data_IF_877022817566
#
_entry.id   IF_877022817566
#
_cell.length_a   1.000
_cell.length_b   1.000
_cell.length_c   1.000
_cell.angle_alpha   90.00
_cell.angle_beta   90.00
_cell.angle_gamma   90.00
#
_symmetry.space_group_name_H-M   'P 1'
#
loop_
_entity.id
_entity.type
_entity.pdbx_description
1 polymer ?
#
# COMPACT_ATOMS: atom_id res chain seq x y z
N UNK A 1 8.76 11.96 -17.92
CA UNK A 1 7.97 11.82 -16.32
C UNK A 1 8.94 12.52 -15.66
N UNK A 2 9.60 12.07 -15.36
CA UNK A 2 11.07 12.51 -14.10
C UNK A 2 11.10 14.39 -14.55
N UNK A 3 11.68 14.29 -15.89
CA UNK A 3 11.49 15.96 -15.87
C UNK A 3 10.49 16.61 -15.46
N UNK A 4 9.38 15.84 -15.30
CA UNK A 4 8.13 17.39 -14.86
C UNK A 4 8.03 17.29 -13.58
N UNK A 5 8.46 16.02 -12.92
CA UNK A 5 8.54 16.20 -11.12
C UNK A 5 9.72 16.89 -10.58
N UNK A 6 11.02 17.04 -11.46
CA UNK A 6 11.69 17.62 -11.07
C UNK A 6 12.11 19.33 -11.18
N UNK A 7 10.49 19.36 -12.49
CA UNK A 7 10.46 20.79 -12.98
C UNK A 7 9.61 21.59 -12.13
N UNK A 8 8.43 21.43 -11.59
CA UNK A 8 7.28 21.46 -11.23
C UNK A 8 7.05 20.88 -9.66
N UNK A 9 7.73 20.03 -9.44
CA UNK A 9 7.43 18.95 -8.22
C UNK A 9 5.63 18.21 -8.36
N UNK A 10 4.91 17.75 -7.27
CA UNK A 10 4.21 17.06 -7.72
C UNK A 10 2.78 17.94 -6.77
N UNK A 11 1.56 17.40 -7.53
CA UNK A 11 0.38 18.09 -6.69
C UNK A 11 -0.49 17.06 -6.19
N UNK A 12 -0.63 17.29 -5.33
CA UNK A 12 -1.77 15.81 -4.50
C UNK A 12 -3.38 16.80 -3.96
N UNK A 13 -4.07 16.40 -4.68
CA UNK A 13 -5.51 16.80 -4.37
C UNK A 13 -6.63 16.00 -3.26
N UNK A 14 -6.75 15.76 -2.73
CA UNK A 14 -7.62 15.57 -1.45
C UNK A 14 -8.67 16.11 -0.78
N UNK A 15 -9.81 15.11 -0.67
CA UNK A 15 -10.82 16.03 0.29
C UNK A 15 -10.63 15.66 1.59
N UNK A 16 -10.65 17.19 2.58
CA UNK A 16 -10.63 17.34 3.35
C UNK A 16 -11.90 17.64 4.36
N UNK A 17 -12.10 16.87 5.53
CA UNK A 17 -13.10 17.54 6.03
C UNK A 17 -13.50 19.05 6.74
N UNK A 18 -14.85 19.30 6.57
CA UNK A 18 -15.23 20.54 6.44
C UNK A 18 -14.83 21.01 5.43
N UNK A 19 -13.89 20.87 4.38
CA UNK A 19 -14.15 21.64 3.61
C UNK A 19 -14.94 21.11 1.82
N UNK A 20 -15.51 22.18 1.34
CA UNK A 20 -16.68 21.59 0.29
C UNK A 20 -15.68 21.32 -0.97
N UNK A 21 -14.63 21.92 -1.44
CA UNK A 21 -13.75 21.45 -2.50
C UNK A 21 -12.34 21.12 -1.95
N UNK A 22 -11.73 20.22 -3.20
CA UNK A 22 -10.47 19.26 -2.69
C UNK A 22 -9.60 20.06 -2.55
N UNK A 23 -8.75 19.98 -1.18
CA UNK A 23 -8.04 20.60 -0.99
C UNK A 23 -6.68 20.21 -1.64
N UNK A 24 -5.40 21.15 -2.64
CA UNK A 24 -4.50 21.31 -2.98
C UNK A 24 -3.28 21.17 -2.64
N UNK A 25 -2.51 20.34 -2.40
CA UNK A 25 -0.96 20.44 -1.64
C UNK A 25 0.06 20.07 -2.98
N UNK A 26 0.83 21.33 -3.04
CA UNK A 26 2.04 21.48 -3.65
C UNK A 26 3.08 20.77 -3.39
N UNK A 27 3.94 20.07 -3.40
CA UNK A 27 5.87 20.02 -3.17
C UNK A 27 6.32 20.75 -3.31
N UNK A 28 6.32 21.82 -3.93
CA UNK A 28 7.00 22.73 -3.95
C UNK A 28 6.78 23.84 -2.77
N UNK A 29 5.73 24.00 -2.03
CA UNK A 29 5.19 25.14 -1.14
C UNK A 29 5.75 24.38 0.18
N UNK A 30 6.11 23.18 0.25
CA UNK A 30 6.98 22.05 1.67
C UNK A 30 8.07 22.07 1.73
N UNK A 31 8.21 22.33 2.86
CA UNK A 31 9.72 22.40 3.32
C UNK A 31 10.77 21.11 2.83
N UNK A 32 10.41 20.35 2.15
CA UNK A 32 11.03 18.91 1.90
C UNK A 32 11.28 18.94 0.49
N UNK A 33 12.04 18.22 -0.48
CA UNK A 33 12.88 18.29 -1.74
C UNK A 33 11.98 16.86 -2.04
N UNK A 34 11.35 17.30 -3.54
CA UNK A 34 11.20 16.47 -4.03
C UNK A 34 12.03 15.88 -5.76
N UNK A 35 12.76 14.62 -5.59
CA UNK A 35 13.50 14.45 -6.91
C UNK A 35 13.13 12.81 -7.65
N UNK A 36 12.98 13.07 -8.91
CA UNK A 36 13.03 11.75 -9.40
C UNK A 36 13.92 11.73 -10.58
N UNK A 37 14.18 10.28 -10.25
CA UNK A 37 15.58 9.99 -11.72
C UNK A 37 15.20 8.81 -11.76
N UNK A 38 16.18 7.56 -12.89
CA UNK A 38 15.91 6.68 -13.51
C UNK A 38 16.38 5.75 -12.67
N UNK A 39 15.67 4.27 -12.62
CA UNK A 39 16.32 3.77 -11.86
C UNK A 39 18.03 3.74 -11.45
N UNK A 40 18.68 3.47 -12.92
CA UNK A 40 20.18 3.66 -12.52
C UNK A 40 21.10 4.30 -12.09
N UNK A 41 20.16 5.53 -12.07
CA UNK A 41 21.06 6.69 -11.03
C UNK A 41 21.13 6.64 -9.39
N UNK A 42 19.77 5.36 -9.18
CA UNK A 42 19.70 5.43 -7.72
C UNK A 42 20.89 4.86 -6.89
N UNK A 43 21.21 5.37 -5.99
CA UNK A 43 22.03 4.86 -5.14
C UNK A 43 21.20 4.52 -3.46
N UNK A 44 21.16 2.98 -3.45
CA UNK A 44 20.00 2.76 -2.41
C UNK A 44 20.54 3.41 -0.71
N UNK A 45 21.98 3.18 -1.23
CA UNK A 45 22.15 2.96 0.48
C UNK A 45 22.98 4.35 0.92
N UNK A 46 22.32 5.40 0.30
CA UNK A 46 22.06 6.95 0.28
C UNK A 46 21.08 7.29 0.76
N UNK A 47 20.01 6.45 1.42
CA UNK A 47 18.67 6.29 1.79
C UNK A 47 18.73 6.02 3.24
N UNK A 48 17.85 6.69 4.36
CA UNK A 48 17.46 5.91 5.64
C UNK A 48 16.22 4.94 4.98
N UNK A 49 15.75 4.88 4.10
CA UNK A 49 14.33 3.80 4.12
C UNK A 49 14.37 3.98 2.88
N UNK A 50 13.83 2.77 1.97
CA UNK A 50 13.56 2.32 0.70
C UNK A 50 11.77 1.87 0.39
N UNK A 51 11.42 2.58 -0.12
CA UNK A 51 9.86 2.36 -0.12
C UNK A 51 9.60 2.03 -1.89
N UNK A 52 9.31 0.86 -1.26
CA UNK A 52 8.58 -0.06 -2.88
C UNK A 52 7.31 0.17 -3.19
N UNK A 53 6.35 0.99 -3.60
CA UNK A 53 5.14 1.20 -4.39
C UNK A 53 4.72 1.05 -5.41
N UNK A 54 5.46 -0.18 -5.76
CA UNK A 54 4.79 -1.03 -7.41
C UNK A 54 4.14 -2.11 -7.24
N UNK A 55 2.84 -2.93 -8.06
CA UNK A 55 2.71 -4.35 -8.20
C UNK A 55 4.08 -5.23 -8.56
N UNK A 56 4.10 -6.35 -7.70
CA UNK A 56 4.72 -6.89 -8.13
C UNK A 56 5.65 -7.69 -9.09
N UNK A 57 4.68 -7.90 -10.32
CA UNK A 57 5.06 -8.09 -11.57
C UNK A 57 6.16 -7.02 -12.38
N UNK A 58 5.61 -5.54 -11.85
CA UNK A 58 6.78 -4.28 -12.17
C UNK A 58 7.95 -4.36 -11.79
N UNK A 59 8.26 -5.42 -10.55
CA UNK A 59 9.85 -4.94 -10.14
C UNK A 59 10.63 -6.23 -11.05
N UNK A 60 10.10 -7.29 -12.06
CA UNK A 60 10.56 -7.76 -12.86
C UNK A 60 11.39 -6.64 -14.22
N UNK A 61 10.36 -5.35 -14.06
CA UNK A 61 11.00 -4.66 -15.40
C UNK A 61 12.42 -4.45 -15.27
N UNK A 62 13.01 -4.04 -16.96
CA UNK A 62 14.26 -3.95 -17.49
C UNK A 62 14.94 -2.66 -16.23
N UNK A 63 15.71 -2.42 -15.94
CA UNK A 63 16.37 -1.27 -14.61
C UNK A 63 15.20 -1.11 -13.67
N UNK A 64 14.43 -1.56 -13.46
CA UNK A 64 13.80 -2.02 -11.99
C UNK A 64 14.28 -2.89 -11.16
N UNK A 65 14.24 -4.20 -11.97
CA UNK A 65 15.23 -5.17 -11.66
C UNK A 65 16.93 -5.31 -11.17
N UNK A 66 17.62 -4.55 -11.71
CA UNK A 66 18.87 -4.23 -11.46
C UNK A 66 18.65 -3.27 -10.59
N UNK A 67 17.66 -2.29 -10.24
CA UNK A 67 17.65 -1.41 -8.37
C UNK A 67 17.36 -2.09 -7.69
N UNK A 68 16.21 -3.53 -7.75
CA UNK A 68 16.01 -3.99 -6.52
C UNK A 68 16.67 -4.99 -6.06
N UNK A 69 18.23 -5.85 -6.86
CA UNK A 69 19.33 -6.10 -6.58
C UNK A 69 19.73 -4.98 -5.51
N UNK A 70 19.88 -3.46 -6.44
CA UNK A 70 21.20 -3.05 -5.46
C UNK A 70 20.52 -2.62 -4.40
N UNK A 71 19.41 -2.52 -3.57
CA UNK A 71 18.15 -2.40 -2.84
C UNK A 71 18.54 -3.30 -1.96
N UNK A 72 18.39 -4.90 -2.14
CA UNK A 72 18.83 -5.86 -1.47
C UNK A 72 20.18 -5.82 -0.40
N UNK A 73 21.66 -5.35 -1.57
CA UNK A 73 22.60 -5.12 -1.47
C UNK A 73 22.95 -4.15 -0.56
N UNK A 74 21.99 -3.44 -0.41
CA UNK A 74 22.56 -2.12 0.76
C UNK A 74 22.35 -2.21 1.88
N UNK A 75 21.38 -3.01 2.62
CA UNK A 75 21.14 -3.09 3.81
C UNK A 75 20.24 -2.37 4.22
N UNK A 76 19.57 -1.52 3.40
CA UNK A 76 18.64 -0.23 3.66
C UNK A 76 17.26 -0.64 4.04
N UNK A 77 16.80 -0.61 5.34
CA UNK A 77 15.45 -0.98 6.03
C UNK A 77 14.06 -0.49 4.85
N UNK A 78 13.50 -1.60 4.23
CA UNK A 78 13.59 -1.64 2.99
C UNK A 78 10.98 -2.00 3.29
N UNK A 79 10.18 -0.62 3.08
CA UNK A 79 9.06 -1.17 3.50
C UNK A 79 8.29 -1.23 2.11
N UNK A 80 7.43 -2.36 1.53
CA UNK A 80 6.54 -2.49 0.59
C UNK A 80 5.55 -1.93 0.69
N UNK A 81 4.47 -1.23 -0.04
CA UNK A 81 3.55 -0.72 -0.12
C UNK A 81 2.85 -1.59 -1.08
N UNK A 82 2.07 -2.46 -0.56
CA UNK A 82 1.57 -3.39 -2.07
C UNK A 82 0.14 -4.60 -1.12
N UNK A 83 -0.73 -5.12 -2.12
CA UNK A 83 -1.13 -5.44 -1.56
C UNK A 83 -0.68 -7.51 -1.76
N UNK A 84 0.03 -7.97 -2.58
CA UNK A 84 0.37 -8.92 -2.22
C UNK A 84 1.90 -8.95 -1.49
N UNK A 85 2.02 -9.61 -0.22
CA UNK A 85 3.00 -9.70 0.46
C UNK A 85 4.53 -9.94 -0.11
N UNK A 86 5.49 -9.51 -0.29
CA UNK A 86 6.90 -9.91 -0.88
C UNK A 86 7.14 -11.09 0.06
N UNK A 87 8.20 -12.26 -0.29
CA UNK A 87 8.57 -13.30 0.09
C UNK A 87 9.05 -13.09 1.29
N UNK A 88 10.26 -11.93 1.30
CA UNK A 88 11.14 -11.47 2.56
C UNK A 88 10.12 -11.40 3.56
N UNK A 89 9.17 -10.06 3.46
CA UNK A 89 8.33 -10.35 4.68
C UNK A 89 7.35 -11.22 4.69
N UNK A 90 6.78 -12.05 4.12
CA UNK A 90 5.96 -13.74 4.23
C UNK A 90 7.07 -14.59 5.31
N UNK A 91 8.41 -14.73 5.00
CA UNK A 91 9.33 -15.13 5.91
C UNK A 91 9.42 -15.12 6.88
N UNK A 92 9.05 -13.70 7.89
CA UNK A 92 9.12 -12.98 9.07
C UNK A 92 7.78 -13.87 9.52
N UNK A 93 7.24 -14.75 9.55
CA UNK A 93 5.98 -15.44 9.60
C UNK A 93 6.21 -16.43 10.27
N UNK A 94 6.53 -16.68 12.05
CA UNK A 94 6.58 -18.53 12.08
C UNK A 94 5.69 -19.44 11.87
N UNK A 95 6.59 -20.01 10.73
CA UNK A 95 6.19 -21.57 10.30
C UNK A 95 5.74 -21.72 9.51
N UNK A 96 5.66 -20.39 8.36
CA UNK A 96 5.03 -20.61 7.01
C UNK A 96 5.91 -21.07 6.07
N UNK A 97 5.84 -21.48 5.10
CA UNK A 97 6.86 -22.18 3.87
C UNK A 97 6.93 -21.35 3.19
N UNK A 98 7.53 -20.44 2.87
CA UNK A 98 7.38 -19.76 1.77
C UNK A 98 8.41 -20.46 0.71
N UNK A 99 8.73 -21.05 0.39
CA UNK A 99 8.88 -22.26 -0.59
C UNK A 99 7.71 -22.17 -1.55
N UNK A 100 6.92 -23.24 -1.06
CA UNK A 100 5.68 -23.05 -1.33
C UNK A 100 4.89 -21.84 -2.01
N UNK A 101 5.35 -21.05 -2.10
CA UNK A 101 4.36 -19.80 -2.43
C UNK A 101 4.84 -18.98 -3.56
N UNK A 102 6.40 -19.40 -3.99
CA UNK A 102 7.47 -18.97 -4.89
C UNK A 102 6.65 -19.20 -6.22
N UNK A 103 5.76 -19.83 -6.87
CA UNK A 103 4.92 -19.88 -7.71
C UNK A 103 4.20 -18.09 -8.39
N UNK A 104 3.59 -18.02 -6.84
CA UNK A 104 2.91 -16.67 -6.85
C UNK A 104 3.48 -15.55 -7.56
N UNK A 105 4.86 -15.16 -7.58
CA UNK A 105 5.90 -14.16 -7.70
C UNK A 105 6.08 -14.66 -9.51
N UNK A 106 6.09 -14.04 -10.27
CA UNK A 106 6.93 -13.81 -11.70
C UNK A 106 8.22 -14.00 -11.51
N UNK A 107 9.13 -13.10 -10.79
CA UNK A 107 10.57 -13.74 -10.60
C UNK A 107 10.51 -13.48 -8.98
N UNK A 108 10.70 -14.69 -8.36
CA UNK A 108 10.80 -15.01 -7.08
C UNK A 108 12.23 -14.98 -6.87
N UNK A 109 13.32 -15.43 -7.72
CA UNK A 109 14.81 -15.14 -7.52
C UNK A 109 15.01 -13.93 -6.89
N UNK A 110 13.90 -12.29 -7.46
CA UNK A 110 14.52 -10.69 -7.04
C UNK A 110 14.33 -11.08 -5.39
N UNK A 111 13.92 -11.93 -4.71
CA UNK A 111 13.87 -11.71 -3.48
C UNK A 111 14.51 -12.05 -2.20
N UNK A 112 15.24 -13.54 -2.77
CA UNK A 112 16.15 -14.22 -2.12
C UNK A 112 17.53 -13.42 -1.68
N UNK A 113 17.73 -12.73 -1.99
CA UNK A 113 18.86 -11.61 -1.86
C UNK A 113 18.63 -10.53 -0.30
N UNK A 114 17.13 -10.07 -0.07
CA UNK A 114 16.59 -9.52 0.81
C UNK A 114 16.65 -10.71 2.26
N UNK A 115 17.28 -9.51 2.87
CA UNK A 115 17.54 -9.66 4.15
C UNK A 115 15.71 -9.85 5.06
N UNK A 116 14.96 -10.56 5.61
CA UNK A 116 13.35 -10.50 6.06
C UNK A 116 13.49 -9.74 7.17
N UNK A 117 14.44 -9.22 8.23
CA UNK A 117 14.40 -8.42 8.99
C UNK A 117 14.60 -7.15 8.80
N UNK A 118 15.24 -6.95 7.09
CA UNK A 118 14.89 -5.63 6.91
C UNK A 118 13.74 -5.11 6.15
N UNK A 119 12.89 -5.61 6.06
CA UNK A 119 11.76 -6.04 5.12
C UNK A 119 10.39 -5.62 6.29
N UNK A 120 9.36 -4.65 5.76
CA UNK A 120 8.14 -4.54 6.18
C UNK A 120 7.38 -4.38 5.08
N UNK A 121 6.03 -4.49 5.80
CA UNK A 121 4.86 -4.29 4.92
C UNK A 121 3.85 -3.26 5.28
N UNK A 122 3.20 -2.74 4.31
CA UNK A 122 2.05 -1.54 4.60
C UNK A 122 0.69 -1.88 3.46
N UNK A 123 0.03 -1.68 3.82
CA UNK A 123 -1.29 -1.90 3.42
C UNK A 123 -1.41 -0.68 2.22
N UNK A 124 -1.77 -0.78 1.01
CA UNK A 124 -2.24 0.43 0.38
C UNK A 124 -3.61 0.51 0.26
N UNK A 125 -3.91 0.91 1.73
CA UNK A 125 -5.65 1.32 1.95
C UNK A 125 -6.26 2.93 1.45
N UNK A 126 -4.97 3.74 1.45
CA UNK A 126 -5.40 5.04 0.43
C UNK A 126 -5.51 4.76 -1.15
N UNK A 127 -6.92 5.39 -1.61
CA UNK A 127 -7.35 5.48 -2.75
C UNK A 127 -6.91 6.55 -3.31
N UNK A 128 -6.11 6.50 -4.65
CA UNK A 128 -6.08 7.92 -5.44
C UNK A 128 -5.88 7.01 -7.43
N UNK A 129 -6.14 8.04 -7.53
CA UNK A 129 -5.39 8.26 -9.30
C UNK A 129 -5.21 9.66 -9.95
N UNK A 130 -4.59 9.03 -11.31
CA UNK A 130 -4.00 10.39 -11.77
C UNK A 130 -4.89 10.74 -12.63
N UNK A 131 -5.65 11.73 -12.96
CA UNK A 131 -6.60 11.88 -13.74
C UNK A 131 -6.05 12.15 -15.24
N UNK A 132 -7.08 11.56 -16.01
CA UNK A 132 -6.41 11.37 -17.70
C UNK A 132 -6.43 12.39 -18.46
N UNK A 133 -6.47 13.46 -17.97
CA UNK A 133 -6.72 15.05 -18.65
C UNK A 133 -5.82 15.74 -18.29
N UNK A 134 -4.88 15.47 -17.17
CA UNK A 134 -3.96 16.24 -16.43
C UNK A 134 -2.67 15.53 -16.83
N UNK A 135 -1.65 16.67 -16.06
CA UNK A 135 -0.22 16.02 -16.25
C UNK A 135 0.26 15.11 -15.23
N UNK A 136 1.39 13.82 -15.81
CA UNK A 136 1.44 12.68 -14.47
C UNK A 136 2.09 13.00 -13.47
N UNK A 137 2.23 14.18 -12.96
CA UNK A 137 2.64 14.78 -11.43
C UNK A 137 1.23 15.46 -11.03
N UNK A 138 0.44 15.10 -10.91
CA UNK A 138 -1.28 15.43 -10.95
C UNK A 138 -1.32 14.17 -10.05
N UNK A 139 -1.94 13.95 -9.24
CA UNK A 139 -2.91 13.01 -8.08
C UNK A 139 -3.69 13.20 -7.55
N UNK A 140 -5.21 12.91 -7.72
CA UNK A 140 -6.33 12.75 -7.34
C UNK A 140 -6.44 11.55 -5.99
N UNK A 141 -6.72 11.76 -4.82
CA UNK A 141 -7.05 10.66 -3.28
C UNK A 141 -8.62 10.90 -3.42
N UNK A 142 -9.13 9.58 -4.11
CA UNK A 142 -10.45 9.66 -3.56
C UNK A 142 -11.02 8.99 -2.04
N UNK A 143 -10.23 8.00 -1.56
CA UNK A 143 -10.50 7.72 -0.30
C UNK A 143 -9.71 7.77 0.63
N UNK A 144 -9.16 8.44 1.21
CA UNK A 144 -8.34 9.22 2.47
C UNK A 144 -8.39 8.12 3.31
N UNK A 145 -7.70 7.56 3.78
CA UNK A 145 -7.40 6.26 5.12
C UNK A 145 -6.09 6.42 5.61
N UNK A 146 -6.02 5.46 6.23
CA UNK A 146 -4.34 5.33 7.22
C UNK A 146 -3.74 4.54 6.45
N UNK A 147 -2.20 4.92 5.78
CA UNK A 147 -1.49 3.47 5.58
C UNK A 147 -0.87 2.76 6.66
N UNK A 148 -1.30 1.25 7.05
CA UNK A 148 -0.50 0.79 7.82
C UNK A 148 0.22 -0.07 7.74
N UNK A 149 1.50 0.12 8.43
CA UNK A 149 2.58 -0.62 8.48
C UNK A 149 3.03 -1.57 9.45
N UNK A 150 3.38 -2.70 9.41
CA UNK A 150 3.74 -3.88 10.28
C UNK A 150 5.30 -3.13 11.19
N UNK A 151 5.83 -2.96 12.03
CA UNK A 151 7.02 -3.04 12.72
C UNK A 151 7.80 -3.72 12.03
N UNK A 152 9.36 -3.23 11.87
CA UNK A 152 10.77 -3.81 11.56
C UNK A 152 10.84 -5.13 12.79
N UNK A 153 11.19 -6.08 12.36
CA UNK A 153 12.01 -6.90 13.74
C UNK A 153 13.03 -6.07 14.02
N UNK A 154 13.46 -5.11 13.56
CA UNK A 154 14.73 -4.38 14.79
C UNK A 154 14.54 -3.36 15.17
N UNK A 155 14.07 -3.09 16.34
CA UNK A 155 13.74 -1.79 16.81
C UNK A 155 13.70 -0.27 16.37
N UNK A 156 15.09 -0.85 16.14
CA UNK A 156 16.03 0.97 15.54
C UNK A 156 14.91 1.05 14.13
N UNK A 157 15.01 0.43 13.27
CA UNK A 157 14.35 0.65 12.27
C UNK A 157 12.67 0.91 12.27
N UNK A 158 12.11 0.40 13.23
CA UNK A 158 10.62 0.27 13.85
C UNK A 158 10.54 2.22 14.24
N UNK A 159 11.36 2.51 15.57
CA UNK A 159 11.92 3.87 15.72
C UNK A 159 11.53 5.03 14.83
N UNK A 160 12.34 4.41 13.48
CA UNK A 160 12.46 5.21 12.34
C UNK A 160 10.93 5.11 12.05
N UNK A 161 10.76 4.47 11.59
CA UNK A 161 8.94 4.54 11.21
C UNK A 161 8.22 5.18 12.55
N UNK A 162 8.08 4.77 13.61
CA UNK A 162 7.14 5.41 14.44
C UNK A 162 7.57 6.92 14.35
N UNK A 163 8.92 7.75 14.65
CA UNK A 163 9.06 8.76 13.96
C UNK A 163 8.55 9.30 12.87
N UNK A 164 8.57 8.67 11.72
CA UNK A 164 7.61 8.97 10.37
C UNK A 164 6.19 9.44 10.62
N UNK A 165 5.54 8.08 11.83
CA UNK A 165 4.26 7.73 11.91
C UNK A 165 4.12 9.66 12.86
N UNK A 166 4.68 9.78 14.00
CA UNK A 166 4.37 11.15 14.89
C UNK A 166 4.78 12.24 13.98
N UNK A 167 5.08 12.42 12.99
CA UNK A 167 5.63 13.53 12.54
C UNK A 167 4.71 13.80 11.19
N UNK A 168 3.94 12.62 10.28
CA UNK A 168 2.52 12.73 9.86
C UNK A 168 1.42 13.12 10.46
N UNK A 169 1.41 12.21 11.60
CA UNK A 169 0.12 13.00 12.76
C UNK A 169 0.65 13.91 13.24
N UNK A 170 1.66 15.07 13.55
CA UNK A 170 1.67 16.24 13.94
C UNK A 170 1.47 17.40 12.88
N UNK A 171 1.96 17.73 11.80
CA UNK A 171 1.98 18.11 10.15
C UNK A 171 0.57 18.47 9.96
N UNK A 172 1.12 19.85 9.65
CA UNK A 172 -0.43 20.75 9.33
C UNK A 172 0.22 21.24 8.04
N UNK A 173 -1.03 21.31 7.01
CA UNK A 173 -1.23 22.04 5.70
C UNK A 173 -1.26 23.37 6.24
N UNK A 174 -0.32 24.58 5.87
CA UNK A 174 -0.89 25.72 5.23
C UNK A 174 -1.38 25.99 4.81
N UNK A 175 -2.86 26.01 4.51
CA UNK A 175 -3.67 26.74 3.09
C UNK A 175 -3.24 28.20 3.27
N UNK A 176 -3.41 28.82 1.74
CA UNK A 176 -3.68 30.41 2.18
C UNK A 176 -5.19 30.61 2.23
N UNK A 177 -6.22 30.11 1.66
CA UNK A 177 -7.49 29.94 1.95
C UNK A 177 -8.35 29.42 3.03
N UNK A 178 -8.04 28.39 3.99
CA UNK A 178 -8.48 28.19 5.24
C UNK A 178 -7.07 27.85 6.38
N UNK A 179 -6.11 28.36 6.00
CA UNK A 179 -5.88 28.56 7.39
C UNK A 179 -4.95 27.04 7.54
N UNK A 180 -4.28 26.45 9.03
CA UNK A 180 -3.49 25.09 9.07
C UNK A 180 -4.91 23.77 9.09
N UNK A 181 -4.49 23.15 8.19
CA UNK A 181 -5.30 22.07 7.83
C UNK A 181 -4.54 20.37 7.89
N UNK A 182 -5.22 19.84 8.71
CA UNK A 182 -4.91 18.61 9.23
C UNK A 182 -5.46 17.50 7.58
N UNK A 183 -4.41 16.70 7.16
CA UNK A 183 -4.67 16.32 6.41
C UNK A 183 -4.90 15.12 6.84
N UNK A 184 -5.83 13.85 5.69
CA UNK A 184 -6.59 12.94 6.21
C UNK A 184 -5.93 11.82 6.40
N UNK A 185 -4.74 11.59 5.16
CA UNK A 185 -3.81 10.43 5.07
C UNK A 185 -2.84 10.33 6.16
N UNK A 186 -2.48 9.18 6.95
CA UNK A 186 -1.48 8.84 7.90
C UNK A 186 -0.85 8.05 7.94
N UNK A 187 0.09 7.69 8.08
CA UNK A 187 0.67 6.40 8.59
C UNK A 187 0.04 5.78 9.66
N UNK A 188 0.11 4.42 10.18
CA UNK A 188 -0.02 3.81 11.37
C UNK A 188 0.98 2.91 11.56
N UNK A 189 2.02 2.63 12.29
CA UNK A 189 2.95 1.43 12.89
C UNK A 189 1.88 0.24 13.75
N UNK A 190 2.09 -0.89 13.72
CA UNK A 190 1.58 -1.98 14.15
C UNK A 190 2.74 -3.33 14.55
N UNK A 191 2.73 -3.34 16.01
CA UNK A 191 3.97 -4.46 15.96
C UNK A 191 3.46 -5.91 15.57
N UNK A 192 2.17 -5.81 15.21
CA UNK A 192 1.96 -7.02 14.82
C UNK A 192 2.27 -6.95 12.92
N UNK A 193 2.55 -8.49 12.64
CA UNK A 193 3.02 -8.58 11.60
C UNK A 193 1.92 -8.92 10.19
N UNK A 194 0.23 -9.23 11.16
CA UNK A 194 -0.37 -9.31 10.66
C UNK A 194 -2.05 -8.39 9.90
N UNK A 195 -1.23 -7.04 10.77
CA UNK A 195 -2.39 -5.91 10.35
C UNK A 195 -2.14 -5.51 9.15
N UNK A 196 -0.78 -5.72 8.66
CA UNK A 196 -0.85 -5.06 6.79
C UNK A 196 -1.69 -6.85 6.37
N UNK A 197 -1.40 -7.70 6.51
CA UNK A 197 -2.22 -8.34 5.48
C UNK A 197 -3.78 -8.88 5.78
N UNK A 198 -4.33 -8.08 7.08
CA UNK A 198 -5.89 -7.90 7.49
C UNK A 198 -7.02 -7.75 6.20
N UNK A 199 -6.24 -7.15 4.94
CA UNK A 199 -6.78 -6.22 3.72
C UNK A 199 -7.29 -7.60 2.87
N UNK A 200 -6.50 -9.15 3.17
CA UNK A 200 -7.05 -9.92 2.16
C UNK A 200 -7.99 -10.59 2.54
N UNK A 201 -8.17 -10.69 3.88
CA UNK A 201 -10.13 -11.22 4.20
C UNK A 201 -10.75 -10.19 3.16
N UNK A 202 -10.80 -8.98 3.01
CA UNK A 202 -11.23 -8.04 2.08
C UNK A 202 -11.11 -8.15 0.72
N UNK A 203 -9.96 -8.39 0.23
CA UNK A 203 -9.64 -8.71 -1.29
C UNK A 203 -10.01 -10.29 -1.65
N UNK A 204 -10.25 -10.96 -0.83
CA UNK A 204 -10.72 -12.19 -1.38
C UNK A 204 -12.34 -12.23 -1.19
N UNK A 205 -12.86 -11.91 -0.44
CA UNK A 205 -14.12 -11.98 -0.10
C UNK A 205 -14.97 -11.08 -1.32
N UNK A 206 -14.34 -9.86 -1.71
CA UNK A 206 -15.15 -9.02 -2.37
C UNK A 206 -14.07 -8.74 -3.74
N UNK A 207 -12.52 -7.90 -3.72
CA UNK A 207 -12.22 -7.39 -4.58
C UNK A 207 -12.23 -8.72 -5.51
N UNK A 208 -11.53 -9.92 -5.32
CA UNK A 208 -10.79 -10.43 -6.47
C UNK A 208 -12.24 -11.95 -6.82
N UNK A 209 -13.43 -11.49 -6.42
CA UNK A 209 -15.12 -11.92 -6.47
C UNK A 209 -15.66 -11.02 -7.83
N UNK A 210 -15.23 -9.93 -7.93
CA UNK A 210 -15.61 -8.99 -8.70
C UNK A 210 -15.13 -8.90 -10.30
N UNK A 211 -14.19 -10.34 -10.42
CA UNK A 211 -13.43 -11.20 -11.16
C UNK A 211 -14.65 -11.88 -12.17
N UNK A 212 -15.22 -12.13 -13.24
CA UNK A 212 -15.76 -12.91 -13.72
C UNK A 212 -15.88 -13.12 -15.04
N UNK A 213 -16.31 -14.48 -15.94
CA UNK A 213 -15.92 -14.57 -17.38
C UNK A 213 -16.24 -13.74 -18.28
N UNK A 214 -17.74 -13.43 -17.92
CA UNK A 214 -18.29 -12.59 -19.21
C UNK A 214 -18.27 -11.23 -18.73
N UNK A 215 -18.43 -10.43 -17.11
CA UNK A 215 -18.54 -9.02 -16.90
C UNK A 215 -18.13 -9.01 -15.60
N UNK A 216 -17.73 -8.00 -14.94
CA UNK A 216 -17.16 -7.31 -14.23
C UNK A 216 -18.00 -6.75 -13.12
N UNK A 217 -17.87 -7.22 -12.02
CA UNK A 217 -19.05 -6.71 -10.97
C UNK A 217 -19.26 -5.60 -10.38
N UNK A 218 -19.77 -4.59 -9.89
CA UNK A 218 -18.98 -3.85 -8.65
C UNK A 218 -18.55 -4.19 -7.19
N UNK A 219 -18.02 -4.04 -6.12
CA UNK A 219 -17.18 -4.82 -5.23
C UNK A 219 -18.88 -4.88 -4.12
N UNK A 220 -19.62 -4.06 -3.92
CA UNK A 220 -20.76 -4.09 -3.36
C UNK A 220 -21.83 -5.14 -3.62
N UNK A 221 -21.51 -5.72 -5.60
CA UNK A 221 -22.45 -6.64 -5.58
C UNK A 221 -21.73 -7.96 -5.56
N UNK A 222 -20.45 -7.62 -5.44
CA UNK A 222 -19.73 -9.07 -5.07
C UNK A 222 -20.09 -9.43 -4.18
N UNK A 223 -19.77 -8.79 -2.75
CA UNK A 223 -19.77 -8.79 -1.48
C UNK A 223 -21.53 -8.85 -0.74
N UNK A 224 -21.93 -8.13 -1.42
CA UNK A 224 -23.78 -8.31 -0.69
C UNK A 224 -25.08 -9.09 -1.72
N UNK A 225 -24.73 -9.52 -2.90
CA UNK A 225 -25.10 -10.36 -3.87
C UNK A 225 -25.28 -12.33 -3.19
N UNK A 226 -24.39 -12.54 -2.47
CA UNK A 226 -24.58 -13.46 -1.01
C UNK A 226 -23.43 -13.38 -0.30
N UNK A 227 -23.70 -12.20 0.57
CA UNK A 227 -23.93 -12.11 1.73
C UNK A 227 -22.62 -13.38 2.86
N UNK A 228 -23.50 -14.42 2.49
CA UNK A 228 -22.91 -16.08 3.48
C UNK A 228 -21.57 -16.39 3.28
N UNK A 229 -21.73 -16.74 1.79
CA UNK A 229 -20.96 -16.87 0.97
C UNK A 229 -19.52 -15.58 1.19
N UNK A 230 -19.99 -14.98 1.49
CA UNK A 230 -18.56 -13.63 1.70
C UNK A 230 -18.06 -13.36 3.04
N UNK A 231 -19.25 -13.77 3.97
CA UNK A 231 -18.45 -14.32 5.20
C UNK A 231 -17.70 -15.17 4.98
N UNK A 232 -18.71 -16.47 4.94
CA UNK A 232 -17.09 -17.74 5.21
C UNK A 232 -16.08 -17.71 4.01
N UNK A 233 -15.92 -16.86 3.06
CA UNK A 233 -14.49 -16.88 2.66
C UNK A 233 -13.66 -15.59 3.67
N UNK A 234 -14.09 -14.67 3.90
CA UNK A 234 -13.57 -13.64 4.86
C UNK A 234 -12.87 -14.42 6.46
N UNK A 235 -14.18 -14.88 7.21
CA UNK A 235 -13.65 -16.52 7.94
C UNK A 235 -12.42 -16.92 7.91
N UNK A 236 -12.92 -17.52 6.50
CA UNK A 236 -11.15 -18.05 6.28
C UNK A 236 -10.09 -18.13 6.51
N UNK A 237 -9.93 -16.91 5.57
CA UNK A 237 -8.82 -16.04 5.55
C UNK A 237 -8.02 -15.72 6.50
N UNK A 238 -9.21 -14.65 8.00
CA UNK A 238 -9.09 -15.27 8.79
C UNK A 238 -8.37 -15.78 9.90
N UNK A 239 -9.10 -17.04 9.69
CA UNK A 239 -8.89 -18.77 10.53
C UNK A 239 -7.20 -18.71 9.71
N UNK A 240 -6.92 -18.88 8.75
CA UNK A 240 -5.23 -19.01 8.74
C UNK A 240 -4.60 -18.02 9.08
N UNK A 241 -4.76 -16.90 9.33
CA UNK A 241 -3.77 -15.63 9.78
C UNK A 241 -3.73 -15.55 10.68
N UNK A 242 -4.57 -16.47 12.03
CA UNK A 242 -4.37 -16.57 13.10
C UNK A 242 -3.99 -18.07 13.52
N UNK A 243 -4.44 -19.18 12.87
CA UNK A 243 -3.76 -20.34 12.53
C UNK A 243 -1.94 -20.09 12.60
N UNK A 244 -1.34 -18.95 11.90
CA UNK A 244 0.00 -18.75 11.21
C UNK A 244 0.12 -17.92 12.33
N UNK A 245 -0.42 -17.57 13.60
CA UNK A 245 -0.02 -16.84 15.16
C UNK A 245 -0.64 -15.62 14.70
N UNK A 246 -1.73 -14.68 14.45
CA UNK A 246 -2.34 -13.74 14.20
C UNK A 246 -3.00 -13.29 15.48
N UNK A 247 -3.13 -12.26 15.72
CA UNK A 247 -4.34 -11.99 16.89
C UNK A 247 -5.80 -11.71 16.20
N UNK A 248 -7.22 -12.21 17.00
CA UNK A 248 -8.33 -11.90 16.10
C UNK A 248 -8.38 -10.26 15.89
N UNK A 249 -7.68 -9.45 16.81
CA UNK A 249 -7.68 -8.33 16.99
C UNK A 249 -6.70 -7.30 16.06
N UNK A 250 -6.20 -7.74 14.85
CA UNK A 250 -5.57 -7.44 14.20
C UNK A 250 -6.08 -7.26 12.92
N UNK A 251 -7.42 -7.85 12.72
CA UNK A 251 -8.50 -8.23 12.00
C UNK A 251 -9.72 -7.00 12.08
N UNK A 252 -10.54 -6.82 10.77
CA UNK A 252 -11.48 -5.64 10.69
C UNK A 252 -12.84 -6.76 10.79
N UNK A 253 -13.88 -6.55 12.01
CA UNK A 253 -14.86 -7.45 11.60
C UNK A 253 -15.79 -7.38 10.05
N UNK A 254 -16.05 -8.84 10.32
CA UNK A 254 -16.69 -8.81 8.73
C UNK A 254 -17.79 -7.62 8.28
N UNK A 255 -18.57 -7.19 9.48
CA UNK A 255 -19.87 -6.43 9.47
C UNK A 255 -19.17 -5.14 9.48
N UNK A 256 -18.34 -5.01 9.57
CA UNK A 256 -18.00 -3.32 9.27
C UNK A 256 -17.36 -3.30 7.94
N UNK A 257 -16.69 -4.17 7.23
CA UNK A 257 -16.30 -4.26 6.23
C UNK A 257 -17.16 -4.55 5.13
N UNK A 258 -18.58 -5.13 5.40
CA UNK A 258 -19.51 -5.24 4.56
C UNK A 258 -20.11 -4.25 4.60
N UNK A 259 -20.63 -3.21 5.28
CA UNK A 259 -21.10 -2.19 5.77
C UNK A 259 -20.36 -1.31 4.46
N UNK A 260 -18.87 -0.90 4.96
CA UNK A 260 -18.19 -0.41 4.11
C UNK A 260 -18.38 -0.55 2.46
N UNK A 261 -18.34 -1.83 2.37
CA UNK A 261 -18.60 -2.22 0.62
C UNK A 261 -19.79 -1.85 0.33
N UNK A 262 -21.04 -1.44 0.44
CA UNK A 262 -22.28 -0.74 0.09
C UNK A 262 -21.79 0.41 -0.57
N UNK A 263 -21.05 1.04 -0.24
CA UNK A 263 -20.50 2.34 -0.67
C UNK A 263 -19.89 2.08 -2.40
N UNK A 264 -19.28 0.69 -2.47
CA UNK A 264 -18.18 0.78 -3.50
C UNK A 264 -18.86 0.09 -4.45
N UNK A 265 -19.45 0.99 -5.86
CA UNK A 265 -20.15 1.16 -6.54
C UNK A 265 -19.47 0.59 -8.21
N UNK A 266 -18.07 0.31 -7.78
CA UNK A 266 -16.80 0.15 -9.20
C UNK A 266 -16.61 -1.48 -8.82
N UNK A 267 -16.02 -1.94 -10.42
CA UNK A 267 -15.34 -3.11 -9.77
C UNK A 267 -13.86 -3.43 -9.49
N UNK A 268 -13.21 -4.06 -8.99
CA UNK A 268 -11.90 -3.79 -8.34
C UNK A 268 -11.12 -3.48 -8.91
N UNK A 269 -9.88 -2.60 -8.80
CA UNK A 269 -8.40 -2.23 -9.74
C UNK A 269 -8.35 -3.90 -9.99
N UNK A 270 -8.04 -4.69 -9.64
CA UNK A 270 -7.62 -5.89 -10.04
C UNK A 270 -8.48 -6.45 -11.27
N UNK A 271 -9.77 -6.38 -11.19
CA UNK A 271 -10.83 -6.73 -12.16
C UNK A 271 -10.77 -6.33 -13.38
N UNK A 272 -10.50 -4.86 -13.21
CA UNK A 272 -10.47 -3.41 -14.70
C UNK A 272 -9.44 -3.70 -15.11
N UNK A 273 -7.80 -4.36 -13.98
CA UNK A 273 -6.77 -4.75 -14.84
C UNK A 273 -6.45 -6.24 -15.89
N UNK A 274 -7.87 -6.58 -15.39
CA UNK A 274 -7.68 -8.47 -16.13
C UNK A 274 -8.81 -7.48 -17.24
N UNK A 275 -9.05 -7.17 -17.52
CA UNK A 275 -10.28 -6.75 -18.60
C UNK A 275 -9.59 -5.92 -19.89
N UNK A 276 -8.61 -4.62 -19.33
CA UNK A 276 -8.26 -3.86 -20.04
C UNK A 276 -6.76 -4.70 -20.58
#
# INVERSE_FOLDING_TARGET
TAAIFNAEGSTVRMPVRGQEDLIEVDSGSLPGSLQATSPEKVAPAEFDLVVLAMQEPQYSAAGVRELIGRVAASGVPTMAITNMPLLPYLARIPGLETASLRPCFLEPELWDAFDPDLMTLCSPDPQAFRPPDEKPNVLQVRLPTNFKAAAFANEVHTAMLRNLDAGIEAARFESPEHGALELPVKLRVYDSVFVPLAKWAMLMAGNYRCVRAEEMRPIKDAVHGDLEASRAVYDWVVGVCIELGGDALDFVPFEKYANAASALASPSSAARALAG
#
